data_IF_297465178565
#
_entry.id   IF_297465178565
#
_cell.length_a   1.000
_cell.length_b   1.000
_cell.length_c   1.000
_cell.angle_alpha   90.00
_cell.angle_beta   90.00
_cell.angle_gamma   90.00
#
_symmetry.space_group_name_H-M   'P 1'
#
loop_
_entity.id
_entity.type
_entity.pdbx_description
1 polymer ?
#
# COMPACT_ATOMS: atom_id res chain seq x y z
N UNK A 1 35.04 -20.95 -10.22
CA UNK A 1 34.76 -21.16 -12.06
C UNK A 1 32.94 -20.34 -11.41
N UNK A 2 32.26 -21.14 -10.86
CA UNK A 2 30.94 -20.52 -11.25
C UNK A 2 30.43 -19.33 -10.13
N UNK A 3 31.19 -19.66 -8.91
CA UNK A 3 30.59 -18.74 -7.95
C UNK A 3 31.44 -17.38 -8.12
N UNK A 4 32.55 -16.96 -8.89
CA UNK A 4 33.17 -15.66 -8.95
C UNK A 4 32.55 -15.24 -10.69
N UNK A 5 32.22 -16.37 -11.45
CA UNK A 5 31.25 -15.38 -12.55
C UNK A 5 29.87 -15.01 -11.87
N UNK A 6 29.45 -15.66 -11.27
CA UNK A 6 28.27 -15.03 -10.20
C UNK A 6 28.23 -13.93 -9.74
N UNK A 7 29.24 -13.59 -8.82
CA UNK A 7 29.73 -12.14 -8.34
C UNK A 7 29.66 -11.21 -9.10
N UNK A 8 30.87 -11.09 -10.22
CA UNK A 8 30.97 -10.48 -10.97
C UNK A 8 29.72 -9.82 -11.64
N UNK A 9 28.94 -10.70 -12.49
CA UNK A 9 27.77 -10.47 -12.85
C UNK A 9 26.60 -9.84 -11.90
N UNK A 10 27.00 -9.92 -10.57
CA UNK A 10 25.65 -9.34 -9.31
C UNK A 10 26.54 -7.80 -9.40
N UNK A 11 28.05 -7.96 -9.24
CA UNK A 11 29.26 -6.43 -9.42
C UNK A 11 28.26 -5.60 -10.40
N UNK A 12 28.32 -5.85 -11.91
CA UNK A 12 27.89 -5.77 -12.98
C UNK A 12 26.56 -5.31 -13.08
N UNK A 13 25.45 -5.99 -12.48
CA UNK A 13 24.01 -5.59 -12.87
C UNK A 13 23.84 -4.12 -11.67
N UNK A 14 24.69 -4.54 -10.51
CA UNK A 14 24.27 -3.22 -9.91
C UNK A 14 24.61 -1.85 -10.13
N UNK A 15 26.10 -1.68 -11.00
CA UNK A 15 26.80 -0.91 -11.86
C UNK A 15 25.45 -0.39 -13.08
N UNK A 16 25.16 -1.58 -13.88
CA UNK A 16 23.69 -1.15 -15.01
C UNK A 16 22.82 0.06 -14.71
N UNK A 17 22.15 -0.97 -13.23
CA UNK A 17 21.31 -0.65 -12.54
C UNK A 17 21.06 1.38 -12.25
N UNK A 18 22.83 1.23 -11.31
CA UNK A 18 22.85 2.65 -11.15
C UNK A 18 23.12 3.52 -12.11
N UNK A 19 23.71 3.47 -13.09
CA UNK A 19 24.38 4.00 -14.52
C UNK A 19 22.55 4.42 -15.08
N UNK A 20 21.77 3.38 -15.70
CA UNK A 20 20.41 3.82 -15.88
C UNK A 20 19.49 4.81 -15.53
N UNK A 21 19.60 4.46 -14.08
CA UNK A 21 18.91 5.43 -13.11
C UNK A 21 19.09 6.62 -13.18
N UNK A 22 20.36 6.82 -12.95
CA UNK A 22 21.24 8.39 -13.41
C UNK A 22 21.29 9.61 -14.64
N UNK A 23 20.91 8.60 -15.56
CA UNK A 23 20.31 8.17 -17.37
C UNK A 23 18.98 8.82 -17.05
N UNK A 24 18.70 8.09 -16.82
CA UNK A 24 16.63 8.32 -16.76
C UNK A 24 16.50 9.65 -16.21
N UNK A 25 17.04 9.79 -14.60
CA UNK A 25 16.93 11.01 -14.54
C UNK A 25 17.08 12.38 -15.07
N UNK A 26 18.04 12.60 -15.43
CA UNK A 26 18.83 13.60 -16.99
C UNK A 26 17.57 13.15 -17.71
N UNK A 27 17.47 12.46 -17.71
CA UNK A 27 16.35 12.16 -19.60
C UNK A 27 14.80 12.83 -19.28
N UNK A 28 14.22 12.25 -17.88
CA UNK A 28 13.07 12.52 -17.34
C UNK A 28 12.89 14.14 -17.37
N UNK A 29 14.12 14.81 -16.57
CA UNK A 29 14.25 16.55 -16.43
C UNK A 29 14.08 17.09 -17.73
N UNK A 30 15.41 16.39 -18.65
CA UNK A 30 15.32 17.55 -19.97
C UNK A 30 13.81 17.16 -20.68
N UNK A 31 13.46 15.87 -20.63
CA UNK A 31 11.81 16.28 -21.20
C UNK A 31 10.59 16.58 -20.49
N UNK A 32 10.44 16.61 -19.15
CA UNK A 32 9.84 17.22 -18.05
C UNK A 32 9.66 19.08 -18.72
N UNK A 33 11.21 19.51 -18.91
CA UNK A 33 11.54 21.00 -19.34
C UNK A 33 10.77 21.20 -20.83
N UNK A 34 11.27 20.71 -21.48
CA UNK A 34 10.12 20.60 -22.86
C UNK A 34 8.76 20.37 -23.05
N UNK A 35 8.45 19.63 -22.13
CA UNK A 35 6.99 19.78 -22.18
C UNK A 35 6.60 20.47 -21.43
N UNK A 36 6.96 21.25 -20.63
CA UNK A 36 6.82 22.65 -20.46
C UNK A 36 6.63 23.77 -21.29
N UNK A 37 7.32 24.04 -21.87
CA UNK A 37 7.27 24.73 -23.03
C UNK A 37 6.14 24.41 -24.25
N UNK A 38 5.37 23.46 -24.43
CA UNK A 38 4.58 23.71 -26.00
C UNK A 38 3.55 24.58 -25.00
N UNK A 39 3.90 25.71 -25.65
CA UNK A 39 2.95 26.89 -25.17
C UNK A 39 1.73 26.64 -26.63
N UNK A 40 1.73 25.54 -27.55
CA UNK A 40 0.57 25.28 -28.39
C UNK A 40 -0.14 24.21 -27.75
N UNK A 41 -0.18 23.55 -26.76
CA UNK A 41 -0.88 22.70 -26.42
C UNK A 41 -1.97 23.43 -25.27
N UNK A 42 -1.03 24.56 -24.48
CA UNK A 42 -1.87 25.27 -23.24
C UNK A 42 -3.17 26.71 -24.14
N UNK A 43 -2.44 26.55 -25.65
CA UNK A 43 -3.42 27.52 -26.37
C UNK A 43 -4.61 26.75 -26.63
N UNK A 44 -4.38 25.69 -27.36
CA UNK A 44 -5.53 24.89 -27.60
C UNK A 44 -6.74 24.58 -26.35
N UNK A 45 -5.95 24.42 -25.39
CA UNK A 45 -6.61 23.71 -23.92
C UNK A 45 -7.55 24.90 -23.61
N UNK A 46 -7.28 26.40 -23.84
CA UNK A 46 -7.49 27.42 -23.72
C UNK A 46 -8.93 28.17 -24.59
N UNK A 47 -8.73 27.79 -26.09
CA UNK A 47 -9.99 28.27 -26.97
C UNK A 47 -10.77 26.82 -27.25
N UNK A 48 -10.65 25.89 -26.42
CA UNK A 48 -11.69 24.96 -26.07
C UNK A 48 -12.28 25.02 -25.13
N UNK A 49 -11.64 25.79 -24.03
CA UNK A 49 -11.98 26.13 -22.53
C UNK A 49 -13.29 27.49 -22.57
N UNK A 50 -13.00 28.71 -23.55
CA UNK A 50 -13.56 29.34 -23.94
C UNK A 50 -15.15 29.00 -24.74
N UNK A 51 -14.71 28.31 -25.79
CA UNK A 51 -16.14 27.44 -26.31
C UNK A 51 -16.88 26.47 -26.01
N UNK A 52 -16.86 26.03 -24.67
CA UNK A 52 -17.23 24.71 -24.43
C UNK A 52 -17.42 25.16 -22.38
N UNK A 53 -19.35 24.94 -22.11
CA UNK A 53 -19.39 25.33 -21.13
C UNK A 53 -18.32 24.52 -19.83
N UNK A 54 -18.19 24.84 -18.52
CA UNK A 54 -17.16 24.40 -17.50
C UNK A 54 -17.52 23.23 -17.60
N UNK A 55 -18.14 22.57 -17.67
CA UNK A 55 -18.04 20.85 -17.41
C UNK A 55 -17.38 20.15 -18.86
N UNK A 56 -17.20 20.68 -19.94
CA UNK A 56 -16.62 20.09 -20.92
C UNK A 56 -15.10 19.85 -20.97
N UNK A 57 -14.75 21.55 -20.55
CA UNK A 57 -13.12 21.92 -20.35
C UNK A 57 -12.75 21.04 -18.96
N UNK A 58 -13.31 20.84 -17.95
CA UNK A 58 -13.22 19.72 -16.81
C UNK A 58 -12.95 18.60 -17.25
N UNK A 59 -13.79 17.78 -18.17
CA UNK A 59 -13.70 16.59 -18.27
C UNK A 59 -12.86 16.55 -19.38
N UNK A 60 -12.48 17.82 -20.10
CA UNK A 60 -10.90 17.69 -21.10
C UNK A 60 -9.41 18.12 -20.63
N UNK A 61 -9.54 18.98 -19.39
CA UNK A 61 -8.00 18.98 -18.81
C UNK A 61 -7.92 17.56 -17.84
N UNK A 62 -9.37 16.69 -17.67
CA UNK A 62 -8.84 15.77 -16.63
C UNK A 62 -8.13 14.77 -18.13
N UNK A 63 -8.88 14.86 -18.71
CA UNK A 63 -8.49 13.53 -20.21
C UNK A 63 -6.93 13.66 -20.92
N UNK A 64 -6.46 14.92 -20.88
CA UNK A 64 -5.19 15.41 -21.18
C UNK A 64 -4.45 15.24 -19.84
N UNK A 65 -4.55 15.43 -18.91
CA UNK A 65 -3.71 15.24 -17.87
C UNK A 65 -3.93 13.51 -17.20
N UNK A 66 -4.29 12.81 -17.85
CA UNK A 66 -4.14 11.49 -17.67
C UNK A 66 -3.64 10.83 -19.10
N UNK A 67 -3.83 11.33 -19.66
CA UNK A 67 -2.93 11.08 -21.13
C UNK A 67 -1.78 11.41 -21.12
N UNK A 68 -1.60 12.65 -20.40
CA UNK A 68 0.06 12.47 -20.28
C UNK A 68 0.87 12.03 -19.22
N UNK A 69 -0.09 11.60 -17.86
CA UNK A 69 0.63 10.95 -16.94
C UNK A 69 0.94 9.29 -17.89
N UNK A 70 -0.09 8.36 -18.62
CA UNK A 70 0.50 7.41 -19.34
C UNK A 70 1.36 7.93 -20.36
N UNK A 71 1.59 8.81 -20.92
CA UNK A 71 2.32 9.27 -22.19
C UNK A 71 3.78 9.45 -21.58
N UNK A 72 3.77 10.18 -20.06
CA UNK A 72 5.29 10.32 -19.32
C UNK A 72 5.54 8.68 -18.56
N UNK A 73 4.79 7.95 -18.39
CA UNK A 73 5.07 6.65 -17.50
C UNK A 73 5.49 5.69 -19.10
N UNK A 74 5.27 5.87 -19.90
CA UNK A 74 4.95 5.12 -21.57
C UNK A 74 6.69 5.70 -22.20
N UNK A 75 6.92 6.84 -21.94
CA UNK A 75 8.18 7.32 -22.63
C UNK A 75 9.45 7.33 -21.42
N UNK A 76 9.02 7.20 -20.33
CA UNK A 76 9.92 6.50 -19.13
C UNK A 76 10.14 5.07 -19.04
N UNK A 77 9.56 4.40 -19.39
CA UNK A 77 9.49 2.88 -19.54
C UNK A 77 10.18 2.45 -20.94
N UNK A 78 10.10 3.24 -22.22
CA UNK A 78 10.90 3.29 -22.96
C UNK A 78 12.61 3.78 -23.28
N UNK A 79 12.36 4.71 -22.44
CA UNK A 79 13.56 5.10 -22.36
C UNK A 79 14.24 4.65 -21.32
N UNK A 80 14.04 3.36 -20.59
CA UNK A 80 14.54 2.58 -19.79
C UNK A 80 15.19 1.23 -20.24
N UNK A 81 14.26 1.14 -21.47
CA UNK A 81 14.38 -0.24 -22.14
C UNK A 81 15.43 0.09 -23.30
N UNK A 82 15.30 1.46 -23.73
CA UNK A 82 16.53 1.76 -25.21
C UNK A 82 17.99 1.86 -24.26
N UNK A 83 17.93 2.49 -22.92
CA UNK A 83 19.11 2.54 -22.32
C UNK A 83 19.47 0.94 -21.63
N UNK A 84 18.47 0.76 -21.37
CA UNK A 84 19.08 -0.82 -20.89
C UNK A 84 19.49 -1.35 -22.10
N UNK A 85 18.86 -1.27 -23.23
CA UNK A 85 18.96 -2.06 -24.32
C UNK A 85 20.47 -1.45 -25.13
N UNK A 86 20.75 -0.51 -25.29
CA UNK A 86 21.94 0.12 -25.39
C UNK A 86 23.38 -0.37 -24.63
N UNK A 87 23.32 -0.21 -23.14
CA UNK A 87 24.30 -1.08 -22.26
C UNK A 87 24.28 -2.37 -22.58
N UNK A 88 22.74 -3.14 -22.77
CA UNK A 88 23.60 -4.82 -22.79
C UNK A 88 24.03 -5.32 -23.82
N UNK A 89 24.24 -4.11 -25.29
CA UNK A 89 24.54 -4.13 -26.33
C UNK A 89 26.12 -3.62 -26.16
N UNK A 90 26.92 -2.80 -25.14
CA UNK A 90 27.78 -2.55 -24.75
C UNK A 90 28.54 -3.56 -24.07
N UNK A 91 27.70 -4.25 -23.42
CA UNK A 91 28.39 -5.19 -22.77
C UNK A 91 28.76 -6.51 -23.85
N UNK A 92 27.69 -6.57 -24.19
CA UNK A 92 27.56 -8.22 -25.21
C UNK A 92 29.22 -8.23 -25.69
N UNK A 93 29.79 -7.27 -25.79
CA UNK A 93 31.18 -7.23 -26.53
C UNK A 93 32.05 -7.76 -25.76
N UNK A 94 31.75 -7.03 -24.28
CA UNK A 94 32.28 -7.42 -22.96
C UNK A 94 32.17 -9.29 -22.39
N UNK A 95 31.22 -9.06 -22.86
CA UNK A 95 30.91 -10.92 -22.56
C UNK A 95 30.92 -11.91 -23.54
N UNK A 96 30.89 -11.45 -24.57
CA UNK A 96 31.58 -12.05 -25.57
C UNK A 96 33.46 -12.51 -25.57
N UNK A 97 34.02 -11.54 -24.96
CA UNK A 97 35.29 -10.99 -25.11
C UNK A 97 35.92 -12.78 -23.63
N UNK A 98 34.62 -12.30 -22.66
CA UNK A 98 35.14 -13.07 -21.30
C UNK A 98 34.54 -14.54 -22.38
N UNK A 99 33.86 -14.93 -22.84
CA UNK A 99 33.12 -16.43 -23.30
C UNK A 99 34.01 -17.29 -23.99
N UNK A 100 35.35 -16.83 -24.29
CA UNK A 100 35.93 -17.46 -25.83
C UNK A 100 36.40 -19.07 -24.89
N UNK A 101 36.10 -18.94 -23.52
CA UNK A 101 36.54 -20.72 -22.86
C UNK A 101 35.01 -20.95 -22.64
N UNK A 102 33.29 -20.32 -22.60
CA UNK A 102 32.54 -20.98 -22.90
C UNK A 102 31.56 -21.18 -23.67
N UNK A 103 31.09 -22.45 -23.97
CA UNK A 103 30.03 -22.55 -24.42
C UNK A 103 28.60 -22.12 -24.77
N UNK A 104 28.77 -21.15 -26.14
CA UNK A 104 27.78 -20.61 -26.42
C UNK A 104 26.15 -20.81 -25.53
N UNK A 105 26.37 -22.44 -25.52
CA UNK A 105 24.75 -22.85 -24.67
C UNK A 105 24.81 -22.47 -23.78
N UNK A 106 26.11 -22.17 -22.35
CA UNK A 106 25.79 -21.90 -21.66
C UNK A 106 25.56 -20.23 -21.14
N UNK A 107 25.97 -19.34 -22.34
CA UNK A 107 25.47 -17.90 -22.57
C UNK A 107 23.92 -18.06 -22.29
N UNK A 108 23.67 -18.77 -23.27
CA UNK A 108 22.08 -18.46 -23.41
C UNK A 108 21.58 -19.04 -22.54
N UNK A 109 21.74 -19.82 -22.05
CA UNK A 109 21.04 -20.44 -20.63
C UNK A 109 21.29 -19.55 -19.16
N UNK A 110 22.35 -18.76 -18.96
CA UNK A 110 22.28 -18.00 -18.10
C UNK A 110 21.77 -16.51 -18.36
N UNK A 111 21.43 -16.07 -19.75
CA UNK A 111 20.25 -14.83 -20.03
C UNK A 111 19.29 -14.81 -19.31
N UNK A 112 18.66 -15.56 -19.20
CA UNK A 112 17.31 -15.22 -18.21
C UNK A 112 17.28 -14.90 -16.66
N UNK A 113 18.26 -15.52 -16.81
CA UNK A 113 19.13 -15.02 -15.03
C UNK A 113 19.45 -14.21 -14.53
N UNK A 114 20.01 -13.38 -15.72
CA UNK A 114 21.05 -12.09 -15.89
C UNK A 114 19.74 -11.42 -15.71
N UNK A 115 18.69 -11.67 -16.69
CA UNK A 115 17.65 -10.42 -17.01
C UNK A 115 16.96 -10.10 -15.80
N UNK A 116 16.54 -11.14 -14.99
CA UNK A 116 15.67 -11.05 -14.25
C UNK A 116 16.60 -10.71 -12.47
N UNK A 117 17.98 -10.78 -13.01
CA UNK A 117 18.95 -10.22 -11.73
C UNK A 117 18.85 -8.67 -12.45
N UNK A 118 18.83 -8.04 -13.33
CA UNK A 118 18.77 -7.09 -14.01
C UNK A 118 17.48 -6.39 -13.37
N UNK A 119 16.65 -6.92 -13.96
CA UNK A 119 15.05 -5.94 -13.54
C UNK A 119 14.95 -6.04 -11.84
N UNK A 120 15.24 -7.01 -11.50
CA UNK A 120 14.93 -7.07 -9.54
C UNK A 120 16.46 -5.76 -8.79
N UNK A 121 16.91 -5.81 -9.70
CA UNK A 121 17.90 -5.04 -9.18
C UNK A 121 17.82 -2.89 -9.68
N UNK A 122 16.95 -2.91 -11.13
CA UNK A 122 16.34 -1.70 -11.45
C UNK A 122 15.20 -1.54 -10.50
N UNK A 123 13.78 -2.59 -10.15
CA UNK A 123 13.03 -2.57 -9.34
C UNK A 123 13.18 -2.05 -7.98
N UNK A 124 14.73 -2.91 -7.20
CA UNK A 124 14.93 -2.01 -6.06
C UNK A 124 15.55 -0.53 -5.79
N UNK A 125 16.99 -0.06 -6.83
CA UNK A 125 16.69 1.02 -7.43
C UNK A 125 16.04 1.70 -7.23
N UNK A 126 14.75 2.06 -7.49
CA UNK A 126 13.45 2.44 -8.42
C UNK A 126 13.22 2.29 -6.78
N UNK A 127 12.42 0.84 -6.23
CA UNK A 127 11.89 1.24 -4.58
C UNK A 127 12.33 2.31 -3.88
N UNK A 128 13.94 1.99 -3.71
CA UNK A 128 15.07 3.00 -2.61
C UNK A 128 14.89 4.88 -3.05
N UNK A 129 14.64 5.12 -4.43
CA UNK A 129 14.15 6.53 -4.76
C UNK A 129 13.68 7.28 -3.53
N UNK A 130 14.07 8.24 -3.45
CA UNK A 130 13.14 9.18 -2.49
C UNK A 130 11.87 9.24 -2.78
N UNK A 131 10.58 8.74 -2.08
CA UNK A 131 9.04 9.12 -2.59
C UNK A 131 8.89 10.10 -3.22
N UNK A 132 7.82 10.02 -4.17
CA UNK A 132 7.15 11.02 -4.50
C UNK A 132 6.95 12.40 -3.72
N UNK A 133 6.89 13.37 -3.91
CA UNK A 133 6.37 14.55 -2.78
C UNK A 133 5.55 14.78 -3.67
N UNK A 134 4.14 14.32 -2.88
CA UNK A 134 2.67 14.76 -3.41
C UNK A 134 2.63 15.90 -3.48
N UNK A 135 2.21 16.73 -4.34
CA UNK A 135 1.73 18.45 -4.02
C UNK A 135 0.23 18.31 -4.25
N UNK A 136 -0.58 18.78 -3.16
CA UNK A 136 -2.04 18.98 -3.51
C UNK A 136 -2.22 20.28 -3.97
N UNK A 137 -2.79 20.76 -4.66
CA UNK A 137 -3.33 22.01 -5.05
C UNK A 137 -5.09 22.04 -5.37
N UNK A 138 -5.67 22.32 -4.36
CA UNK A 138 -6.93 23.10 -4.13
C UNK A 138 -7.53 24.04 -4.60
N UNK A 139 -8.53 24.08 -5.51
CA UNK A 139 -8.61 25.61 -5.87
C UNK A 139 -9.26 26.18 -4.27
N UNK A 140 -8.92 27.07 -3.96
CA UNK A 140 -9.23 28.58 -2.81
C UNK A 140 -8.38 27.64 -1.68
N UNK A 141 -7.35 26.36 -1.58
CA UNK A 141 -6.32 26.36 -0.09
C UNK A 141 -5.16 25.98 -0.92
N UNK A 142 -4.54 26.65 0.13
CA UNK A 142 -3.06 26.49 -0.11
C UNK A 142 -2.53 25.31 -0.69
N UNK A 143 -1.31 24.73 -1.44
CA UNK A 143 -0.75 23.40 -1.86
C UNK A 143 -0.30 22.85 -0.39
N UNK A 144 -0.52 21.63 -0.29
CA UNK A 144 -0.39 20.84 0.88
C UNK A 144 0.87 20.03 0.38
N UNK A 145 1.76 19.67 1.34
CA UNK A 145 2.94 18.31 0.75
C UNK A 145 2.60 17.41 1.48
N UNK A 146 2.14 16.45 0.87
CA UNK A 146 2.17 14.80 1.71
C UNK A 146 4.26 14.16 1.52
N UNK A 147 4.78 14.30 2.49
CA UNK A 147 5.80 14.03 2.53
C UNK A 147 6.29 12.58 3.26
N UNK A 148 5.02 11.74 3.34
CA UNK A 148 5.11 10.42 3.84
C UNK A 148 4.99 9.63 2.82
N UNK A 149 5.90 8.46 2.75
CA UNK A 149 5.90 7.32 1.71
C UNK A 149 4.14 6.98 1.35
N UNK A 150 3.27 7.33 0.40
CA UNK A 150 1.78 6.67 0.40
C UNK A 150 1.61 6.04 -0.21
N UNK A 151 0.48 5.43 -0.28
CA UNK A 151 -0.50 4.25 -1.18
C UNK A 151 -0.26 4.71 -2.30
N UNK A 152 -0.36 4.14 -3.59
CA UNK A 152 -0.34 4.71 -5.20
C UNK A 152 -1.94 4.97 -5.01
N UNK A 153 -3.12 4.80 -4.59
CA UNK A 153 -4.11 5.06 -4.38
C UNK A 153 -4.75 6.06 -3.98
N UNK A 154 -3.95 6.76 -3.18
CA UNK A 154 -3.88 8.12 -2.61
C UNK A 154 -4.39 9.29 -4.04
N UNK A 155 -4.19 9.17 -5.06
CA UNK A 155 -4.71 10.54 -6.21
C UNK A 155 -6.13 9.76 -6.05
N UNK A 156 -6.36 9.08 -6.34
CA UNK A 156 -7.78 8.69 -6.69
C UNK A 156 -8.91 8.59 -5.44
N UNK A 157 -8.78 8.56 -4.28
CA UNK A 157 -9.16 8.96 -3.26
C UNK A 157 -9.37 10.59 -3.00
N UNK A 158 -8.31 11.38 -3.29
CA UNK A 158 -7.88 12.75 -3.13
C UNK A 158 -9.06 12.57 -4.53
N UNK A 159 -9.33 12.50 -5.37
CA UNK A 159 -10.76 13.03 -6.48
C UNK A 159 -11.79 12.68 -5.97
N UNK A 160 -11.90 11.50 -5.40
CA UNK A 160 -13.57 10.97 -5.12
C UNK A 160 -13.73 11.70 -3.62
N UNK A 161 -12.84 12.23 -2.66
CA UNK A 161 -13.15 13.49 -1.53
C UNK A 161 -13.41 14.74 -1.90
N UNK A 162 -12.64 14.92 -2.91
CA UNK A 162 -13.02 16.36 -3.95
C UNK A 162 -14.25 16.48 -4.49
N UNK A 163 -14.63 15.46 -4.89
CA UNK A 163 -16.14 15.37 -5.75
C UNK A 163 -17.13 15.31 -4.80
N UNK A 164 -16.76 14.90 -3.13
CA UNK A 164 -17.90 15.20 -2.36
C UNK A 164 -18.24 13.99 -1.90
N UNK A 165 -17.88 12.87 -2.47
CA UNK A 165 -17.99 11.13 -2.86
C UNK A 165 -18.04 10.53 -1.42
N UNK A 166 -18.98 9.75 -1.06
CA UNK A 166 -18.54 9.06 0.10
C UNK A 166 -17.72 7.42 -0.44
N UNK A 167 -16.96 7.23 0.70
CA UNK A 167 -15.76 6.15 -0.25
C UNK A 167 -15.37 5.32 0.04
N UNK A 168 -15.37 4.08 -0.09
CA UNK A 168 -15.18 2.78 0.33
C UNK A 168 -14.08 2.37 0.03
N UNK A 169 -13.32 1.84 0.98
CA UNK A 169 -11.68 1.84 0.62
C UNK A 169 -11.59 0.00 0.76
N UNK A 170 -11.36 -1.18 -0.66
CA UNK A 170 -11.55 -2.23 -0.27
C UNK A 170 -9.88 -2.97 -0.67
N UNK A 171 -9.48 -3.95 0.28
CA UNK A 171 -8.79 -4.77 -0.38
C UNK A 171 -7.99 -5.61 0.79
N UNK A 172 -6.88 -6.29 1.06
CA UNK A 172 -6.73 -7.14 2.21
C UNK A 172 -6.30 -6.57 3.18
N UNK A 173 -6.25 -7.19 4.30
CA UNK A 173 -6.37 -6.73 5.76
C UNK A 173 -4.05 -5.94 5.85
N UNK A 174 -3.45 -5.64 6.29
CA UNK A 174 -2.59 -4.29 6.21
C UNK A 174 -2.52 -3.62 4.74
N UNK A 175 -2.67 -3.72 3.95
CA UNK A 175 -2.83 -2.77 2.83
C UNK A 175 -2.41 -0.79 3.41
N UNK A 176 -2.51 -0.64 4.39
CA UNK A 176 -2.65 0.53 4.79
C UNK A 176 -4.00 1.38 4.15
N UNK A 177 -5.17 1.04 4.25
CA UNK A 177 -6.57 1.51 3.89
C UNK A 177 -6.10 2.54 5.25
N UNK A 178 -6.60 2.64 6.60
CA UNK A 178 -6.70 3.26 7.20
C UNK A 178 -5.70 4.78 7.29
N UNK A 179 -4.22 4.22 7.04
CA UNK A 179 -3.50 5.14 6.88
C UNK A 179 -3.49 6.25 5.48
N UNK A 180 -4.11 5.41 4.29
CA UNK A 180 -4.31 5.80 2.95
C UNK A 180 -5.20 7.47 3.85
N UNK A 181 -6.70 7.01 4.15
CA UNK A 181 -7.50 8.20 4.57
C UNK A 181 -6.72 8.93 5.18
N UNK A 182 -6.19 8.73 6.15
CA UNK A 182 -5.19 9.58 7.12
C UNK A 182 -3.91 10.55 6.11
N UNK A 183 -3.60 9.82 5.60
CA UNK A 183 -2.94 10.93 3.87
C UNK A 183 -3.73 11.72 3.12
N UNK A 184 -5.09 11.41 3.32
CA UNK A 184 -5.99 12.58 2.56
C UNK A 184 -6.28 13.47 2.84
N UNK A 185 -6.98 12.62 4.37
CA UNK A 185 -7.49 14.06 5.63
C UNK A 185 -6.02 14.99 5.61
N UNK A 186 -4.85 14.81 6.24
CA UNK A 186 -3.71 15.60 5.52
C UNK A 186 -3.28 16.30 4.73
N UNK A 187 -3.59 15.92 3.89
CA UNK A 187 -3.58 16.43 2.28
C UNK A 187 -4.51 17.55 2.11
N UNK A 188 -5.78 17.59 2.69
CA UNK A 188 -7.04 18.31 2.33
C UNK A 188 -7.27 19.20 3.31
N UNK A 189 -6.15 18.70 4.37
CA UNK A 189 -6.27 20.07 5.43
C UNK A 189 -7.75 20.06 6.62
N UNK A 190 -8.20 18.07 6.57
CA UNK A 190 -9.48 18.01 7.10
C UNK A 190 -8.82 17.15 8.69
N UNK A 191 -9.90 17.81 9.85
CA UNK A 191 -9.32 16.58 10.92
C UNK A 191 -9.83 15.27 10.47
N UNK A 192 -9.01 14.15 11.25
CA UNK A 192 -9.10 12.99 10.81
C UNK A 192 -10.25 12.89 12.42
N UNK A 193 -11.20 12.11 12.30
CA UNK A 193 -12.11 11.63 13.22
C UNK A 193 -12.09 9.59 12.82
N UNK A 194 -12.11 8.98 13.56
CA UNK A 194 -11.92 7.68 13.26
C UNK A 194 -12.49 6.77 14.74
N UNK A 195 -13.08 5.71 13.65
CA UNK A 195 -13.97 4.89 14.72
C UNK A 195 -13.90 3.67 13.78
N UNK A 196 -13.73 1.94 14.53
CA UNK A 196 -13.71 0.88 14.24
C UNK A 196 -15.21 0.43 14.44
N UNK A 197 -15.74 -0.16 13.15
CA UNK A 197 -17.18 -0.40 13.37
C UNK A 197 -16.82 -2.75 14.01
N UNK A 198 -17.97 -3.01 14.37
CA UNK A 198 -17.54 -4.64 15.05
C UNK A 198 -19.18 -5.12 15.10
N UNK A 199 -19.68 -6.31 15.31
CA UNK A 199 -20.73 -6.94 15.41
C UNK A 199 -21.53 -6.06 16.72
N UNK A 200 -20.84 -5.96 17.36
CA UNK A 200 -21.46 -5.59 19.03
C UNK A 200 -21.12 -4.24 19.42
N UNK A 201 -20.79 -3.30 18.14
CA UNK A 201 -20.29 -1.39 18.35
C UNK A 201 -21.90 -1.22 18.69
N UNK A 202 -21.94 -0.81 20.00
CA UNK A 202 -23.59 -0.04 19.99
C UNK A 202 -23.52 1.73 19.30
N UNK A 203 -24.87 1.79 19.15
CA UNK A 203 -25.57 2.81 18.43
C UNK A 203 -24.59 3.88 19.10
N UNK A 204 -24.83 4.05 20.53
CA UNK A 204 -24.32 5.17 20.99
C UNK A 204 -23.01 5.50 21.09
N UNK A 205 -21.60 4.74 20.78
CA UNK A 205 -20.74 4.76 20.04
C UNK A 205 -20.67 5.38 19.25
N UNK A 206 -21.27 5.82 18.03
CA UNK A 206 -21.71 6.43 16.62
C UNK A 206 -22.08 7.82 16.84
N UNK A 207 -23.63 7.44 17.67
CA UNK A 207 -24.44 8.74 18.07
C UNK A 207 -24.63 9.20 19.10
N UNK A 208 -23.57 8.76 20.09
CA UNK A 208 -23.73 9.92 21.67
C UNK A 208 -24.76 9.00 22.25
N UNK A 209 -24.87 9.62 23.25
CA UNK A 209 -25.69 9.32 24.59
C UNK A 209 -25.80 10.64 25.46
N UNK A 210 -26.37 10.17 26.11
CA UNK A 210 -26.79 11.28 27.61
C UNK A 210 -26.22 9.71 28.78
N UNK A 211 -25.52 10.47 29.99
CA UNK A 211 -25.27 9.78 31.11
C UNK A 211 -26.30 10.02 32.11
N UNK A 212 -25.72 9.60 33.39
CA UNK A 212 -26.68 9.47 34.33
C UNK A 212 -27.07 10.69 35.12
N UNK A 213 -25.98 11.99 34.70
CA UNK A 213 -26.30 13.29 34.89
C UNK A 213 -26.93 14.04 33.87
N UNK A 214 -27.82 13.43 32.99
CA UNK A 214 -28.03 14.38 31.81
C UNK A 214 -27.25 15.03 31.01
N UNK A 215 -25.83 14.30 30.84
CA UNK A 215 -24.84 15.20 29.92
C UNK A 215 -24.49 14.23 28.68
N UNK A 216 -24.17 15.34 27.80
CA UNK A 216 -24.19 14.71 26.45
C UNK A 216 -23.15 13.93 26.30
N UNK A 217 -22.34 13.18 25.78
CA UNK A 217 -21.17 12.30 25.14
C UNK A 217 -20.88 12.29 23.81
N UNK A 218 -20.68 13.29 23.15
CA UNK A 218 -20.58 12.87 21.67
C UNK A 218 -19.43 12.48 21.06
N UNK A 219 -19.47 12.24 19.69
CA UNK A 219 -18.76 10.89 19.47
C UNK A 219 -17.78 11.70 18.41
N UNK A 220 -16.69 10.79 17.76
CA UNK A 220 -16.27 10.89 16.73
C UNK A 220 -16.87 11.35 15.38
N UNK A 221 -17.90 10.84 15.07
CA UNK A 221 -18.99 10.62 13.80
C UNK A 221 -19.51 12.12 13.91
N UNK A 222 -20.05 12.40 15.15
CA UNK A 222 -21.11 13.49 15.85
C UNK A 222 -20.04 15.19 15.06
N UNK A 223 -18.82 14.57 15.88
CA UNK A 223 -17.85 15.74 15.76
C UNK A 223 -17.60 16.26 14.13
N UNK A 224 -16.84 14.89 13.34
CA UNK A 224 -16.82 15.40 11.86
C UNK A 224 -17.96 15.85 11.14
N UNK A 225 -19.65 15.18 11.54
CA UNK A 225 -20.57 15.18 10.86
C UNK A 225 -21.40 16.93 11.03
N UNK A 226 -21.31 17.50 12.25
CA UNK A 226 -21.47 19.03 12.55
C UNK A 226 -20.61 19.48 12.00
N UNK A 227 -19.22 19.46 12.57
CA UNK A 227 -17.86 20.92 12.36
C UNK A 227 -17.25 20.11 11.57
N UNK A 228 -17.59 19.31 10.43
CA UNK A 228 -16.31 19.48 9.22
C UNK A 228 -15.51 17.91 9.70
N UNK A 229 -14.78 17.37 8.78
CA UNK A 229 -13.78 16.80 8.52
C UNK A 229 -13.69 15.34 8.17
N UNK A 230 -12.67 14.64 7.98
CA UNK A 230 -12.83 13.34 7.57
C UNK A 230 -13.33 12.37 8.52
N UNK A 231 -14.10 12.18 8.78
CA UNK A 231 -14.27 10.85 9.38
C UNK A 231 -14.17 9.53 8.92
N UNK A 232 -13.26 8.58 9.61
CA UNK A 232 -12.88 7.09 9.01
C UNK A 232 -14.04 6.12 9.55
N UNK A 233 -14.57 5.46 8.98
CA UNK A 233 -15.27 4.37 9.94
C UNK A 233 -14.36 2.57 9.20
N UNK A 234 -13.51 2.46 9.98
CA UNK A 234 -12.77 1.39 9.69
C UNK A 234 -13.91 0.30 10.16
N UNK A 235 -13.21 -1.07 9.11
CA UNK A 235 -14.05 -2.31 9.20
C UNK A 235 -15.67 -2.16 8.94
N UNK A 236 -15.89 -1.68 7.44
CA UNK A 236 -17.64 -1.48 7.59
C UNK A 236 -18.24 -2.55 7.50
N UNK A 237 -17.85 -3.43 6.92
CA UNK A 237 -18.02 -4.54 6.47
C UNK A 237 -18.15 -5.85 7.67
N UNK A 238 -17.62 -4.90 8.76
CA UNK A 238 -18.00 -5.50 9.81
C UNK A 238 -18.97 -5.41 10.87
N UNK A 239 -19.69 -4.01 10.50
CA UNK A 239 -20.65 -3.56 11.19
C UNK A 239 -21.90 -4.26 11.60
N UNK A 240 -22.93 -4.05 12.43
CA UNK A 240 -23.96 -4.34 12.89
C UNK A 240 -25.09 -3.82 11.43
N UNK A 241 -25.73 -4.72 11.03
CA UNK A 241 -26.76 -4.13 9.42
C UNK A 241 -27.58 -2.88 10.58
N UNK A 242 -28.48 -3.06 11.99
CA UNK A 242 -28.99 -1.79 12.01
C UNK A 242 -28.24 -0.69 12.51
N UNK A 243 -27.11 -0.45 12.63
CA UNK A 243 -26.25 0.71 12.15
C UNK A 243 -25.86 0.99 11.17
N UNK A 244 -25.27 0.24 10.45
CA UNK A 244 -25.45 0.88 8.64
C UNK A 244 -26.98 1.47 8.43
N UNK A 245 -27.91 0.62 8.77
CA UNK A 245 -29.47 1.86 8.15
C UNK A 245 -29.24 2.78 8.57
N UNK A 246 -28.77 3.52 9.58
CA UNK A 246 -28.86 4.76 10.45
C UNK A 246 -27.99 5.63 9.78
N UNK A 247 -26.82 4.87 9.94
CA UNK A 247 -25.76 6.09 8.72
C UNK A 247 -25.90 5.87 7.55
N UNK A 248 -26.97 5.00 6.70
CA UNK A 248 -27.26 5.24 5.31
C UNK A 248 -28.48 6.17 5.55
N UNK A 249 -29.03 6.74 6.48
CA UNK A 249 -30.54 8.17 6.39
C UNK A 249 -29.24 9.19 6.90
N UNK A 250 -28.78 8.80 7.39
CA UNK A 250 -27.66 10.43 7.75
C UNK A 250 -27.19 10.70 6.33
N UNK A 251 -26.32 9.67 5.86
CA UNK A 251 -25.94 10.09 4.70
C UNK A 251 -26.43 10.61 3.60
N UNK A 252 -27.90 9.99 3.23
CA UNK A 252 -29.05 10.56 2.10
C UNK A 252 -29.30 12.03 2.68
N UNK A 253 -29.80 12.00 3.57
CA UNK A 253 -30.66 13.10 4.35
C UNK A 253 -29.70 14.43 4.31
N UNK A 254 -28.28 14.21 4.63
CA UNK A 254 -27.23 15.21 5.16
C UNK A 254 -27.90 15.78 6.45
N UNK A 255 -28.90 14.76 7.00
CA UNK A 255 -29.21 15.14 8.63
C UNK A 255 -29.55 13.96 9.88
N UNK A 256 -28.73 14.29 10.78
CA UNK A 256 -28.70 12.83 11.36
C UNK A 256 -29.67 13.23 12.74
N UNK A 257 -30.17 12.35 13.61
CA UNK A 257 -30.67 12.19 15.22
C UNK A 257 -29.59 11.85 15.53
N UNK A 258 -29.07 12.71 16.32
CA UNK A 258 -28.52 11.92 17.62
C UNK A 258 -29.38 12.46 19.48
N UNK A 259 -28.53 11.84 20.07
CA UNK A 259 -29.88 11.92 21.39
C UNK A 259 -29.68 13.54 22.11
N UNK A 260 -29.03 14.44 21.55
CA UNK A 260 -29.48 15.43 21.73
C UNK A 260 -29.86 16.77 20.74
N UNK A 261 -30.30 15.82 19.71
CA UNK A 261 -31.19 16.83 18.65
C UNK A 261 -30.88 16.18 16.82
N UNK A 262 -31.55 16.99 15.80
CA UNK A 262 -31.30 16.58 14.69
C UNK A 262 -30.27 17.71 14.56
N UNK A 263 -29.00 17.29 13.76
CA UNK A 263 -28.05 17.83 13.11
C UNK A 263 -27.90 17.72 11.54
N UNK A 264 -27.41 18.95 10.77
CA UNK A 264 -27.25 18.44 9.34
C UNK A 264 -26.02 18.31 9.65
N UNK A 265 -25.31 18.00 8.26
CA UNK A 265 -23.90 17.68 7.62
C UNK A 265 -23.45 18.73 7.70
N UNK A 266 -21.96 19.25 7.90
CA UNK A 266 -21.17 20.55 7.62
C UNK A 266 -20.88 19.99 6.15
N UNK A 267 -20.32 21.20 5.09
CA UNK A 267 -20.54 21.30 3.82
C UNK A 267 -18.73 20.42 3.40
N UNK A 268 -17.94 20.37 4.97
CA UNK A 268 -16.62 19.65 4.60
C UNK A 268 -16.68 18.70 5.11
N UNK A 269 -17.94 18.08 5.84
CA UNK A 269 -18.00 16.77 5.81
C UNK A 269 -17.80 15.82 5.01
N UNK A 270 -16.72 14.72 4.87
CA UNK A 270 -16.02 13.76 4.33
C UNK A 270 -15.87 12.50 4.83
N UNK A 271 -16.50 11.22 4.42
CA UNK A 271 -16.34 10.03 5.02
C UNK A 271 -15.83 9.21 4.37
N UNK A 272 -14.69 8.02 5.07
CA UNK A 272 -14.15 7.27 4.52
C UNK A 272 -14.69 5.77 5.30
N UNK A 273 -15.03 5.03 4.32
CA UNK A 273 -14.93 3.30 4.80
C UNK A 273 -14.14 2.53 4.82
N UNK A 274 -13.57 1.61 5.61
CA UNK A 274 -12.74 0.56 4.73
C UNK A 274 -13.40 -0.94 5.18
N UNK A 275 -13.11 -1.83 4.20
CA UNK A 275 -13.67 -3.25 4.23
C UNK A 275 -12.41 -3.78 3.44
N UNK A 276 -12.33 -5.50 4.52
CA UNK A 276 -11.31 -6.13 3.99
C UNK A 276 -12.36 -6.92 2.54
N UNK A 277 -13.43 -7.10 2.53
CA UNK A 277 -14.20 -7.78 1.22
C UNK A 277 -15.29 -6.67 0.56
N UNK A 278 -15.71 -6.51 -0.50
CA UNK A 278 -16.73 -5.99 -1.67
C UNK A 278 -17.90 -5.73 -0.72
N UNK A 279 -18.22 -6.51 0.53
CA UNK A 279 -19.67 -6.32 1.15
C UNK A 279 -20.31 -7.41 0.44
N UNK A 280 -19.79 -8.86 -0.05
CA UNK A 280 -20.64 -10.00 -0.49
C UNK A 280 -20.41 -11.20 0.71
N UNK A 281 -20.11 -10.51 1.82
CA UNK A 281 -20.25 -11.60 3.43
C UNK A 281 -18.44 -12.23 3.28
N UNK A 282 -18.71 -12.84 4.09
CA UNK A 282 -17.41 -13.28 4.54
C UNK A 282 -17.22 -14.47 3.51
N UNK A 283 -15.53 -14.39 3.50
CA UNK A 283 -15.18 -15.89 2.60
C UNK A 283 -13.71 -16.59 3.22
N UNK A 284 -12.98 -17.43 2.84
CA UNK A 284 -12.21 -18.33 3.34
C UNK A 284 -11.18 -17.61 4.65
N UNK A 285 -10.80 -16.35 4.00
CA UNK A 285 -9.63 -15.71 4.92
C UNK A 285 -10.59 -14.86 5.79
N UNK A 286 -11.82 -14.22 5.96
CA UNK A 286 -12.53 -13.21 6.56
C UNK A 286 -14.22 -13.60 7.02
N UNK A 287 -14.08 -15.31 7.38
CA UNK A 287 -15.22 -16.16 7.93
C UNK A 287 -16.45 -15.08 8.63
N UNK A 288 -15.81 -14.02 9.40
CA UNK A 288 -16.81 -13.19 10.28
C UNK A 288 -17.34 -12.02 9.63
N UNK A 289 -17.41 -11.79 8.35
CA UNK A 289 -17.90 -10.56 7.77
C UNK A 289 -19.08 -10.64 7.50
N UNK A 290 -20.14 -9.85 7.06
CA UNK A 290 -21.13 -9.27 7.04
C UNK A 290 -21.42 -9.05 5.63
N UNK A 291 -22.36 -9.67 4.73
CA UNK A 291 -22.76 -8.78 4.17
C UNK A 291 -23.35 -7.42 3.85
N UNK A 292 -23.13 -6.73 3.32
CA UNK A 292 -23.22 -5.47 3.21
C UNK A 292 -24.51 -5.18 1.65
N UNK A 293 -26.08 -4.54 2.62
CA UNK A 293 -26.83 -4.13 1.40
C UNK A 293 -26.87 -3.54 0.43
N UNK A 294 -27.46 -4.10 -0.94
CA UNK A 294 -26.79 -3.05 -2.32
C UNK A 294 -27.45 -1.50 -1.79
N UNK A 295 -28.09 -0.88 -1.36
CA UNK A 295 -28.45 0.17 -0.72
C UNK A 295 -27.60 1.10 0.17
N UNK A 296 -26.67 0.01 0.59
CA UNK A 296 -25.15 1.05 1.66
C UNK A 296 -24.22 0.54 0.42
N UNK A 297 -24.11 0.12 0.07
CA UNK A 297 -22.83 -0.25 -1.29
C UNK A 297 -23.32 0.86 -2.50
N UNK A 298 -24.10 1.37 -2.73
CA UNK A 298 -24.62 2.15 -3.47
C UNK A 298 -23.99 3.65 -3.17
N UNK A 299 -24.17 3.47 -2.25
CA UNK A 299 -23.50 4.93 -1.46
C UNK A 299 -21.94 5.39 -1.61
N UNK A 300 -20.83 4.42 -2.10
CA UNK A 300 -20.01 4.96 -1.80
C UNK A 300 -19.87 4.66 -3.66
N UNK A 301 -18.67 5.08 -3.50
CA UNK A 301 -17.65 4.92 -4.44
C UNK A 301 -16.56 3.98 -4.04
N UNK A 302 -15.96 3.25 -4.80
CA UNK A 302 -15.40 1.90 -4.24
C UNK A 302 -14.04 2.16 -4.82
N UNK A 303 -13.04 2.20 -3.86
CA UNK A 303 -11.68 2.10 -4.17
C UNK A 303 -10.75 1.08 -3.96
N UNK A 304 -9.69 0.25 -4.64
CA UNK A 304 -9.24 -0.95 -5.05
C UNK A 304 -7.57 -0.59 -4.01
N UNK A 305 -7.43 -1.24 -2.93
CA UNK A 305 -6.32 -0.83 -2.12
C UNK A 305 -5.52 -2.19 -1.86
N UNK A 306 -4.92 -2.56 -2.92
CA UNK A 306 -4.38 -3.76 -3.03
C UNK A 306 -3.09 -3.47 -2.54
N UNK A 307 -2.22 -4.85 -2.31
CA UNK A 307 -0.38 -4.56 -1.83
C UNK A 307 0.31 -3.90 -2.77
N UNK A 308 0.35 -2.53 -2.14
CA UNK A 308 1.69 -1.91 -2.77
C UNK A 308 3.18 -2.59 -2.43
N UNK A 309 3.40 -3.68 -3.57
CA UNK A 309 5.01 -3.81 -2.66
C UNK A 309 6.13 -2.78 -3.15
N UNK A 310 6.13 -1.65 -3.55
CA UNK A 310 6.89 -0.98 -3.54
C UNK A 310 6.79 0.25 -1.98
N UNK A 311 5.45 0.20 -1.85
CA UNK A 311 5.30 1.27 -0.40
C UNK A 311 5.61 0.41 1.02
N UNK A 312 5.39 -0.82 0.96
CA UNK A 312 5.74 -2.49 1.36
C UNK A 312 7.39 -2.66 1.57
N UNK A 313 8.06 -2.60 0.34
CA UNK A 313 9.31 -2.77 0.60
C UNK A 313 9.99 -1.07 0.83
N UNK A 314 9.77 0.17 0.78
CA UNK A 314 9.98 1.29 1.81
C UNK A 314 9.62 1.24 2.76
N UNK A 315 8.97 1.04 3.34
CA UNK A 315 8.53 1.07 4.74
C UNK A 315 9.56 -0.05 5.43
N UNK A 316 9.49 -1.73 4.89
CA UNK A 316 10.31 -2.28 5.71
C UNK A 316 12.07 -1.72 5.58
N UNK A 317 12.49 -1.35 4.74
CA UNK A 317 13.95 -0.80 4.65
C UNK A 317 13.83 0.36 5.83
N UNK A 318 12.65 1.12 5.91
CA UNK A 318 12.71 2.24 6.66
C UNK A 318 12.41 1.46 8.23
N UNK A 319 12.19 0.52 8.51
CA UNK A 319 11.92 0.32 9.64
C UNK A 319 13.22 -0.62 10.11
N UNK A 320 13.93 -0.94 9.21
CA UNK A 320 15.33 -1.60 9.63
C UNK A 320 16.76 -0.70 8.86
N UNK A 321 16.68 0.44 9.49
CA UNK A 321 17.90 1.38 8.55
C UNK A 321 19.13 0.44 8.70
N UNK A 322 19.97 0.17 9.65
CA UNK A 322 21.10 -0.13 9.91
C UNK A 322 21.31 -2.05 9.52
N UNK A 323 20.55 -2.88 9.23
CA UNK A 323 20.07 -4.19 8.66
C UNK A 323 19.30 -4.45 7.68
N UNK A 324 19.24 -3.55 6.63
CA UNK A 324 18.77 -3.24 5.41
C UNK A 324 19.08 -4.60 4.69
N UNK A 325 19.89 -5.17 4.28
CA UNK A 325 20.00 -6.86 4.05
C UNK A 325 19.29 -8.02 4.69
N UNK A 326 19.14 -8.05 5.89
CA UNK A 326 18.42 -8.96 6.57
C UNK A 326 16.93 -8.58 6.62
N UNK A 327 16.59 -7.21 6.42
CA UNK A 327 14.91 -6.58 6.32
C UNK A 327 14.41 -7.10 4.65
N UNK A 328 15.44 -7.07 3.53
CA UNK A 328 15.18 -7.72 2.32
C UNK A 328 15.73 -9.43 2.48
N UNK A 329 16.22 -9.89 3.02
CA UNK A 329 16.15 -11.26 3.32
C UNK A 329 14.44 -11.86 3.97
N UNK A 330 14.28 -11.25 5.02
CA UNK A 330 12.71 -11.10 5.49
C UNK A 330 11.18 -11.01 4.56
N UNK A 331 11.71 -9.66 3.83
CA UNK A 331 10.38 -9.26 2.83
C UNK A 331 10.53 -10.65 1.63
N UNK A 332 11.66 -10.88 1.13
CA UNK A 332 11.27 -11.80 0.32
C UNK A 332 10.98 -13.32 0.72
N UNK A 333 10.93 -13.23 1.73
CA UNK A 333 10.56 -14.76 2.51
C UNK A 333 8.95 -14.77 2.95
N UNK A 334 8.48 -13.16 3.27
CA UNK A 334 7.49 -13.22 3.66
C UNK A 334 6.06 -12.81 1.98
N UNK A 335 6.90 -12.28 1.70
CA UNK A 335 6.26 -12.41 -0.22
C UNK A 335 6.54 -13.60 -0.97
N UNK A 336 7.21 -14.35 -0.25
CA UNK A 336 7.47 -16.20 -1.50
C UNK A 336 5.79 -16.89 -0.27
N UNK A 337 5.88 -16.53 1.10
CA UNK A 337 5.06 -17.31 1.74
C UNK A 337 3.16 -16.62 1.70
N UNK A 338 3.25 -15.30 1.19
CA UNK A 338 2.07 -14.93 0.37
C UNK A 338 1.52 -15.73 -0.55
N UNK A 339 2.68 -15.84 -1.55
CA UNK A 339 2.19 -16.29 -2.83
C UNK A 339 1.99 -17.83 -2.81
N UNK A 340 2.96 -18.24 -2.14
CA UNK A 340 2.23 -19.98 -1.47
C UNK A 340 0.89 -19.81 -1.27
N UNK A 341 0.75 -19.20 0.00
CA UNK A 341 -0.88 -19.59 0.08
C UNK A 341 -1.91 -18.53 -0.44
N UNK A 342 -1.42 -18.08 -1.13
CA UNK A 342 -2.40 -17.85 -2.38
C UNK A 342 -2.99 -19.00 -3.28
N UNK A 343 -1.79 -19.55 -3.48
CA UNK A 343 -1.70 -20.66 -4.67
C UNK A 343 -2.42 -21.50 -4.12
N UNK A 344 -2.39 -22.09 -2.70
CA UNK A 344 -2.98 -23.53 -2.02
C UNK A 344 -3.90 -22.52 -1.73
N UNK A 345 -4.76 -21.75 -1.55
CA UNK A 345 -6.03 -21.44 -1.26
C UNK A 345 -5.82 -21.60 0.36
N UNK A 346 -4.78 -21.27 1.21
CA UNK A 346 -4.57 -21.45 2.45
C UNK A 346 -5.08 -20.13 3.18
N UNK A 347 -6.17 -20.51 4.53
CA UNK A 347 -6.47 -19.82 5.25
C UNK A 347 -5.69 -18.93 6.03
N UNK A 348 -4.45 -18.25 5.06
CA UNK A 348 -3.36 -17.54 5.95
C UNK A 348 -2.90 -16.35 5.60
N UNK A 349 -3.12 -15.46 6.39
CA UNK A 349 -2.31 -14.12 6.17
C UNK A 349 -1.14 -13.52 6.44
N UNK A 350 -0.56 -13.47 5.05
CA UNK A 350 1.08 -12.88 5.67
C UNK A 350 1.19 -11.26 4.94
N UNK A 351 0.35 -10.49 5.65
CA UNK A 351 0.12 -8.95 5.05
C UNK A 351 1.69 -8.19 5.32
N UNK A 352 1.74 -6.81 4.82
CA UNK A 352 2.19 -5.84 4.90
C UNK A 352 2.96 -5.49 6.00
N UNK A 353 2.23 -5.71 7.12
CA UNK A 353 2.54 -5.89 8.62
C UNK A 353 3.60 -6.75 8.99
N UNK A 354 3.71 -7.84 8.34
CA UNK A 354 4.41 -8.81 8.75
C UNK A 354 5.74 -8.55 8.77
N UNK A 355 6.24 -8.42 7.17
CA UNK A 355 7.37 -7.18 7.13
C UNK A 355 7.64 -6.13 7.61
N UNK A 356 7.06 -5.00 7.67
CA UNK A 356 6.83 -4.01 8.78
C UNK A 356 7.89 -4.56 10.05
N UNK A 357 6.63 -5.07 11.06
CA UNK A 357 7.29 -5.59 12.39
C UNK A 357 8.24 -6.25 12.46
N UNK A 358 8.57 -7.12 11.12
CA UNK A 358 9.63 -8.02 11.17
C UNK A 358 10.94 -7.10 11.08
N UNK A 359 10.57 -6.23 10.14
CA UNK A 359 11.97 -5.55 10.17
C UNK A 359 12.20 -4.51 11.56
N UNK A 360 11.31 -4.27 12.27
CA UNK A 360 11.28 -3.39 13.43
C UNK A 360 12.04 -4.12 14.68
N UNK A 361 11.83 -5.63 14.68
CA UNK A 361 12.32 -6.62 15.27
C UNK A 361 13.83 -6.51 15.30
N UNK A 362 14.07 -6.81 13.73
CA UNK A 362 15.85 -6.50 13.44
C UNK A 362 16.58 -5.57 13.70
N UNK A 363 15.74 -4.52 13.72
CA UNK A 363 16.35 -3.42 14.28
C UNK A 363 16.75 -3.24 15.51
N UNK A 364 15.88 -3.59 16.46
CA UNK A 364 15.98 -3.83 17.51
C UNK A 364 16.90 -5.11 18.26
N UNK A 365 17.27 -5.69 17.47
CA UNK A 365 18.40 -6.16 17.68
C UNK A 365 17.99 -8.54 17.39
N UNK A 366 16.81 -8.30 17.38
CA UNK A 366 16.62 -9.83 17.16
C UNK A 366 17.18 -10.56 15.65
N UNK A 367 17.48 -11.68 15.61
CA UNK A 367 17.99 -12.37 14.53
C UNK A 367 16.96 -12.21 13.46
N UNK A 368 17.05 -12.79 12.15
CA UNK A 368 16.47 -13.18 11.25
C UNK A 368 15.17 -14.36 11.13
N UNK A 369 15.84 -15.28 11.76
CA UNK A 369 15.31 -16.26 12.25
C UNK A 369 14.31 -16.13 13.57
N UNK A 370 14.65 -15.02 14.58
CA UNK A 370 13.55 -14.81 15.38
C UNK A 370 12.50 -14.18 15.28
N UNK A 371 13.06 -13.26 14.24
CA UNK A 371 11.92 -12.22 13.47
C UNK A 371 10.60 -12.70 12.68
N UNK A 372 11.53 -14.12 11.67
CA UNK A 372 10.46 -14.49 10.92
C UNK A 372 9.52 -15.48 12.11
N UNK A 373 9.92 -16.41 12.81
CA UNK A 373 9.30 -17.16 14.44
C UNK A 373 8.66 -16.55 14.66
N UNK A 374 9.02 -15.16 15.37
CA UNK A 374 7.72 -14.55 15.74
C UNK A 374 6.68 -13.54 15.25
N UNK A 375 7.26 -13.50 14.17
CA UNK A 375 6.22 -12.79 13.47
C UNK A 375 4.94 -13.19 12.09
N UNK A 376 6.43 -14.20 11.60
CA UNK A 376 5.63 -15.42 10.35
C UNK A 376 4.92 -16.50 10.81
N UNK A 377 5.89 -17.64 11.39
CA UNK A 377 5.69 -18.98 11.09
C UNK A 377 5.44 -19.40 12.75
N UNK A 378 5.79 -18.67 13.85
CA UNK A 378 5.57 -19.04 15.36
C UNK A 378 3.35 -19.11 14.90
N UNK A 379 2.85 -20.17 15.52
CA UNK A 379 1.38 -20.68 15.74
C UNK A 379 0.65 -21.24 14.57
N UNK A 380 1.69 -21.38 13.44
CA UNK A 380 1.19 -22.23 12.30
C UNK A 380 1.19 -23.75 12.64
N UNK A 381 0.02 -24.50 12.11
CA UNK A 381 0.05 -25.69 12.58
C UNK A 381 0.78 -26.47 11.72
N UNK A 382 0.66 -27.81 11.80
CA UNK A 382 2.40 -29.00 11.10
C UNK A 382 1.55 -29.01 9.65
N UNK A 383 0.74 -29.09 9.51
CA UNK A 383 0.09 -29.25 7.79
C UNK A 383 -0.03 -27.78 7.42
N UNK A 384 -0.06 -26.36 7.69
CA UNK A 384 0.64 -25.07 7.23
C UNK A 384 2.05 -25.29 7.00
N UNK A 385 2.55 -25.41 8.01
CA UNK A 385 3.99 -25.60 7.60
C UNK A 385 4.54 -26.66 6.68
N UNK A 386 4.30 -27.54 6.43
CA UNK A 386 4.03 -28.63 5.54
C UNK A 386 3.77 -27.90 4.14
N UNK A 387 2.71 -27.29 4.32
CA UNK A 387 2.02 -26.70 2.81
C UNK A 387 2.76 -25.24 2.48
N UNK A 388 3.45 -25.18 3.53
CA UNK A 388 4.13 -23.45 2.63
C UNK A 388 5.70 -23.81 2.97
N UNK A 389 6.11 -25.41 2.80
CA UNK A 389 7.46 -25.32 2.76
C UNK A 389 8.82 -25.89 3.80
N UNK A 390 8.17 -25.50 5.00
CA UNK A 390 8.97 -25.13 5.70
C UNK A 390 9.45 -25.76 6.81
N UNK A 391 9.25 -27.32 6.73
CA UNK A 391 9.58 -28.27 7.07
C UNK A 391 10.87 -29.24 6.44
N UNK A 392 11.34 -28.80 5.29
CA UNK A 392 12.26 -28.98 4.64
C UNK A 392 13.45 -29.08 5.02
N UNK A 393 14.45 -30.37 4.94
CA UNK A 393 15.85 -30.06 5.74
C UNK A 393 16.78 -29.30 5.43
N UNK A 394 17.52 -28.14 5.84
CA UNK A 394 18.21 -27.07 5.63
C UNK A 394 17.34 -25.71 6.22
N UNK A 395 16.52 -25.14 6.47
CA UNK A 395 15.79 -23.85 6.74
C UNK A 395 15.73 -24.20 8.66
N UNK A 396 16.47 -23.19 9.14
CA UNK A 396 17.14 -23.29 10.60
C UNK A 396 16.06 -23.42 11.78
N UNK A 397 16.37 -24.95 11.96
CA UNK A 397 15.52 -25.50 13.38
C UNK A 397 15.71 -24.23 14.70
N UNK A 398 14.06 -24.11 14.90
CA UNK A 398 13.97 -23.69 16.43
C UNK A 398 15.25 -24.09 17.55
N UNK A 399 15.52 -23.24 18.60
CA UNK A 399 15.93 -23.09 19.57
C UNK A 399 15.00 -23.70 20.86
N UNK A 400 15.03 -25.29 21.03
CA UNK A 400 14.75 -26.08 21.59
C UNK A 400 14.36 -24.88 23.32
N UNK A 401 13.21 -25.12 23.36
CA UNK A 401 12.83 -24.52 24.95
C UNK A 401 13.90 -25.11 25.84
N UNK A 402 14.47 -24.49 26.33
CA UNK A 402 15.03 -25.54 27.99
C UNK A 402 14.15 -26.35 28.98
N UNK A 403 14.03 -27.28 28.63
CA UNK A 403 13.33 -27.80 29.88
C UNK A 403 12.66 -27.13 31.43
N UNK A 404 11.99 -27.14 31.78
CA UNK A 404 12.74 -26.59 33.42
C UNK A 404 12.80 -27.63 34.03
N UNK A 405 14.29 -27.81 34.49
CA UNK A 405 14.99 -28.54 35.64
C UNK A 405 14.09 -29.07 36.81
N UNK A 406 13.55 -30.02 37.01
CA UNK A 406 12.71 -30.38 37.98
C UNK A 406 13.68 -30.02 39.30
N UNK A 407 12.72 -29.32 40.02
CA UNK A 407 13.39 -29.11 41.48
C UNK A 407 12.41 -30.23 42.15
N UNK A 408 13.38 -30.90 42.69
CA UNK A 408 13.34 -31.61 43.99
C UNK A 408 12.60 -31.19 45.09
N UNK A 409 11.63 -31.56 45.38
CA UNK A 409 11.32 -31.36 46.78
C UNK A 409 12.15 -31.22 47.91
N UNK A 410 12.24 -30.31 48.69
CA UNK A 410 12.84 -30.00 49.85
C UNK A 410 12.20 -30.78 50.79
N UNK A 411 12.75 -32.07 51.63
CA UNK A 411 11.61 -32.72 52.90
C UNK A 411 12.34 -31.81 53.89
N UNK A 412 11.07 -31.28 54.23
CA UNK A 412 11.35 -30.45 56.02
C UNK A 412 10.97 -31.51 56.62
N UNK A 413 12.03 -31.85 57.89
CA UNK A 413 11.80 -32.43 59.35
C UNK A 413 11.45 -31.70 60.14
#
# INVERSE_FOLDING_TARGET
>A
MRAKVRSEVERLAGRVAQDVFAGWERAALSRAVAAAHDGERARLVREVAEHTGGQAARAARAAVEEARGRELERAAAEAVAAELAARLAEHEGLVHALASDATEEALLAARPELLRAVREEVAKAYAEATPPVIEVSLRRRPARRVRDATHRALPELLTALHARCHVLLVGPAGTGKSMLAKHAADALGLELQALSLGPTTPMSKVFGYFDAHGHYHDTPFRRAFEHGGLMLLDELDNGHPGLLGELNQALALRTCAFADGMVSAHEDFRLVATGNTYGHGGDHQYVGRQALDAATLDRFVVIDVPIDQRLEYRLVLAGAPSRREEARALLKEVRRLRAVAAEKRLPLTFSPRAGIDGARLLEAGATLAQALAWRVTRGLSAAHRSALGLDAPGRATQPRAAEPQDARPESFG
#
